data_IF_577775796483
#
_entry.id   IF_577775796483
#
_cell.length_a   1.000
_cell.length_b   1.000
_cell.length_c   1.000
_cell.angle_alpha   90.00
_cell.angle_beta   90.00
_cell.angle_gamma   90.00
#
_symmetry.space_group_name_H-M   'P 1'
#
loop_
_entity.id
_entity.type
_entity.pdbx_description
1 polymer ?
#
# COMPACT_ATOMS: atom_id res chain seq x y z
N UNK A 1 77.35 7.55 20.14
CA UNK A 1 78.37 6.34 19.26
C UNK A 1 77.38 5.63 18.57
N UNK A 2 77.81 5.30 17.70
CA UNK A 2 78.04 4.72 16.29
C UNK A 2 77.18 4.05 15.43
N UNK A 3 76.63 4.76 15.16
CA UNK A 3 76.73 4.45 13.29
C UNK A 3 76.46 3.32 12.89
N UNK A 4 75.67 2.55 11.98
CA UNK A 4 75.76 1.95 10.64
C UNK A 4 74.77 2.23 9.92
N UNK A 5 75.53 2.64 8.71
CA UNK A 5 74.58 2.89 7.25
C UNK A 5 75.05 1.97 6.30
N UNK A 6 74.16 1.02 5.83
CA UNK A 6 74.15 0.31 5.10
C UNK A 6 73.16 0.73 3.53
N UNK A 7 74.28 1.43 2.64
CA UNK A 7 74.14 1.19 1.27
C UNK A 7 73.44 0.02 0.90
N UNK A 8 72.25 -0.06 -0.21
CA UNK A 8 72.54 -1.41 -0.84
C UNK A 8 72.11 -0.62 -2.31
N UNK A 9 73.16 -0.94 -2.84
CA UNK A 9 73.43 -0.48 -4.36
C UNK A 9 72.77 -1.58 -5.10
N UNK A 10 72.07 -0.54 -6.18
CA UNK A 10 71.31 -1.21 -7.74
C UNK A 10 71.24 -2.30 -8.13
N UNK A 11 69.96 -2.75 -8.21
CA UNK A 11 69.76 -3.95 -9.05
C UNK A 11 68.45 -3.06 -9.79
N UNK A 12 68.49 -2.82 -11.37
CA UNK A 12 67.94 -2.84 -11.93
C UNK A 12 66.84 -3.95 -12.39
N UNK A 13 65.77 -4.00 -11.59
CA UNK A 13 64.74 -5.20 -11.82
C UNK A 13 63.24 -4.32 -12.12
N UNK A 14 62.94 -3.56 -12.78
CA UNK A 14 61.95 -2.99 -12.79
C UNK A 14 61.28 -3.89 -14.23
N UNK A 15 60.15 -4.95 -12.62
CA UNK A 15 59.28 -5.74 -13.46
C UNK A 15 58.10 -4.51 -14.05
N UNK A 16 58.02 -4.76 -15.09
CA UNK A 16 56.81 -4.13 -15.81
C UNK A 16 55.21 -4.78 -15.31
N UNK A 17 54.94 -4.61 -14.73
CA UNK A 17 53.73 -4.40 -14.12
C UNK A 17 52.57 -4.93 -15.57
N UNK A 18 52.39 -5.70 -15.90
CA UNK A 18 51.25 -5.59 -16.91
C UNK A 18 50.12 -4.63 -17.02
N UNK A 19 50.17 -3.55 -17.55
CA UNK A 19 49.05 -2.85 -17.77
C UNK A 19 47.26 -3.42 -18.17
N UNK A 20 47.74 -4.56 -18.31
CA UNK A 20 46.30 -5.63 -18.87
C UNK A 20 45.48 -5.55 -16.99
N UNK A 21 45.83 -5.31 -16.14
CA UNK A 21 45.63 -5.97 -14.68
C UNK A 21 44.61 -5.01 -14.02
N UNK A 22 44.94 -3.64 -14.30
CA UNK A 22 44.51 -2.54 -14.41
C UNK A 22 42.87 -2.64 -15.17
N UNK A 23 42.90 -2.72 -16.43
CA UNK A 23 41.77 -2.90 -17.12
C UNK A 23 40.55 -3.92 -16.55
N UNK A 24 40.98 -5.02 -16.15
CA UNK A 24 40.69 -6.32 -15.70
C UNK A 24 39.56 -5.78 -14.88
N UNK A 25 40.34 -4.97 -13.60
CA UNK A 25 39.98 -4.86 -12.67
C UNK A 25 38.48 -3.35 -12.16
N UNK A 26 38.95 -2.63 -13.58
CA UNK A 26 38.01 -1.64 -13.86
C UNK A 26 36.91 -2.13 -14.56
N UNK A 27 36.88 -3.22 -15.18
CA UNK A 27 35.93 -3.78 -16.11
C UNK A 27 34.90 -4.43 -15.16
N UNK A 28 35.60 -5.22 -14.36
CA UNK A 28 34.33 -6.10 -13.26
C UNK A 28 33.85 -5.39 -12.00
N UNK A 29 34.42 -4.08 -11.85
CA UNK A 29 33.42 -3.21 -11.21
C UNK A 29 32.77 -2.49 -11.59
N UNK A 30 32.60 -2.30 -13.11
CA UNK A 30 31.48 -1.55 -14.02
C UNK A 30 30.30 -2.86 -14.01
N UNK A 31 30.71 -3.65 -14.03
CA UNK A 31 29.72 -4.70 -14.46
C UNK A 31 29.09 -5.46 -13.29
N UNK A 32 30.01 -5.43 -11.59
CA UNK A 32 29.15 -5.88 -10.75
C UNK A 32 28.55 -4.26 -9.83
N UNK A 33 28.60 -3.06 -10.41
CA UNK A 33 27.99 -2.25 -10.03
C UNK A 33 26.08 -2.34 -10.83
N UNK A 34 26.83 -2.33 -12.35
CA UNK A 34 25.94 -2.79 -13.07
C UNK A 34 24.85 -3.86 -12.48
N UNK A 35 25.11 -5.01 -12.59
CA UNK A 35 24.89 -6.05 -11.86
C UNK A 35 23.46 -5.53 -10.72
N UNK A 36 24.42 -4.83 -9.86
CA UNK A 36 23.69 -4.23 -8.63
C UNK A 36 22.41 -3.63 -8.79
N UNK A 37 22.64 -2.70 -9.48
CA UNK A 37 22.13 -1.67 -10.27
C UNK A 37 20.75 -2.31 -10.90
N UNK A 38 20.61 -3.34 -11.60
CA UNK A 38 20.08 -4.10 -12.06
C UNK A 38 19.17 -4.97 -11.08
N UNK A 39 19.66 -5.74 -10.87
CA UNK A 39 18.57 -5.99 -9.74
C UNK A 39 18.00 -5.37 -8.39
N UNK A 40 18.68 -4.10 -8.32
CA UNK A 40 17.30 -3.10 -7.05
C UNK A 40 16.26 -2.87 -8.19
N UNK A 41 16.74 -2.44 -9.21
CA UNK A 41 15.69 -1.99 -10.25
C UNK A 41 14.53 -3.00 -10.74
N UNK A 42 14.43 -4.28 -11.15
CA UNK A 42 13.86 -5.31 -10.77
C UNK A 42 13.00 -5.64 -9.62
N UNK A 43 13.99 -5.86 -8.88
CA UNK A 43 13.14 -5.72 -7.29
C UNK A 43 11.90 -4.88 -7.07
N UNK A 44 12.20 -3.44 -7.52
CA UNK A 44 11.54 -2.23 -7.28
C UNK A 44 10.77 -2.29 -8.20
N UNK A 45 10.50 -2.72 -9.36
CA UNK A 45 9.44 -3.01 -10.60
C UNK A 45 8.35 -4.04 -9.76
N UNK A 46 8.93 -5.38 -9.51
CA UNK A 46 8.68 -6.39 -9.41
C UNK A 46 7.57 -5.75 -7.94
N UNK A 47 7.53 -5.23 -6.70
CA UNK A 47 6.98 -4.33 -5.91
C UNK A 47 6.02 -3.75 -6.05
N UNK A 48 6.43 -2.79 -7.12
CA UNK A 48 5.01 -1.82 -7.47
C UNK A 48 4.33 -2.56 -8.70
N UNK A 49 4.50 -3.87 -9.42
CA UNK A 49 3.66 -4.80 -9.79
C UNK A 49 2.79 -5.46 -9.28
N UNK A 50 3.39 -5.65 -8.02
CA UNK A 50 2.49 -6.56 -6.83
C UNK A 50 1.61 -5.69 -6.38
N UNK A 51 1.74 -4.46 -5.90
CA UNK A 51 0.86 -3.48 -6.12
C UNK A 51 -0.58 -3.43 -6.93
N UNK A 52 -0.14 -3.31 -8.64
CA UNK A 52 -0.60 -3.12 -9.48
C UNK A 52 -2.04 -4.24 -9.30
N UNK A 53 -1.21 -5.44 -9.57
CA UNK A 53 -1.61 -6.81 -9.26
C UNK A 53 -2.56 -6.86 -8.14
N UNK A 54 -2.47 -6.84 -6.93
CA UNK A 54 -3.10 -6.26 -6.10
C UNK A 54 -4.54 -5.94 -6.01
N UNK A 55 -4.46 -4.24 -6.76
CA UNK A 55 -5.25 -3.48 -7.49
C UNK A 55 -6.58 -3.89 -8.12
N UNK A 56 -5.69 -4.84 -9.22
CA UNK A 56 -6.37 -5.56 -9.95
C UNK A 56 -7.26 -6.73 -9.72
N UNK A 57 -6.68 -7.25 -8.64
CA UNK A 57 -7.50 -8.55 -8.06
C UNK A 57 -8.63 -8.01 -7.39
N UNK A 58 -8.69 -6.64 -6.64
CA UNK A 58 -9.72 -6.51 -5.66
C UNK A 58 -11.15 -5.76 -6.38
N UNK A 59 -11.02 -5.29 -7.70
CA UNK A 59 -11.40 -4.67 -8.61
C UNK A 59 -12.48 -5.63 -9.74
N UNK A 60 -12.14 -6.46 -9.80
CA UNK A 60 -11.94 -7.97 -10.45
C UNK A 60 -13.75 -8.12 -10.59
N UNK A 61 -14.43 -8.48 -9.47
CA UNK A 61 -15.44 -8.42 -9.59
C UNK A 61 -16.70 -7.30 -9.11
N UNK A 62 -16.66 -6.35 -8.86
CA UNK A 62 -17.46 -4.93 -8.49
C UNK A 62 -18.11 -4.66 -9.71
N UNK A 63 -17.58 -4.35 -10.90
CA UNK A 63 -18.51 -3.88 -12.08
C UNK A 63 -19.93 -4.94 -12.51
N UNK A 64 -19.12 -5.91 -11.60
CA UNK A 64 -19.87 -7.48 -12.19
C UNK A 64 -21.01 -7.88 -11.06
N UNK A 65 -20.95 -7.41 -9.96
CA UNK A 65 -22.04 -7.14 -8.98
C UNK A 65 -23.56 -7.90 -9.70
N UNK A 66 -23.83 -6.59 -10.24
CA UNK A 66 -25.50 -6.74 -10.69
C UNK A 66 -25.52 -8.27 -11.65
N UNK A 67 -24.65 -8.45 -12.36
CA UNK A 67 -24.78 -9.76 -12.92
C UNK A 67 -24.66 -11.01 -12.58
N UNK A 68 -23.71 -10.89 -11.34
CA UNK A 68 -23.67 -12.28 -10.20
C UNK A 68 -24.81 -11.70 -9.58
N UNK A 69 -25.36 -11.05 -9.27
CA UNK A 69 -26.61 -11.35 -7.95
C UNK A 69 -27.91 -11.59 -9.15
N UNK A 70 -28.12 -11.65 -10.31
CA UNK A 70 -28.95 -11.84 -10.86
C UNK A 70 -28.98 -13.57 -11.85
N UNK A 71 -27.50 -13.66 -11.47
CA UNK A 71 -27.07 -15.26 -11.78
C UNK A 71 -27.12 -16.32 -10.66
N UNK A 72 -27.44 -15.82 -9.61
CA UNK A 72 -27.53 -16.36 -8.21
C UNK A 72 -29.12 -16.51 -7.91
N UNK A 73 -29.81 -15.10 -8.69
CA UNK A 73 -31.21 -15.19 -8.10
C UNK A 73 -31.24 -14.92 -6.45
N UNK A 74 -29.93 -14.11 -5.88
CA UNK A 74 -30.33 -13.41 -4.54
C UNK A 74 -30.63 -11.88 -4.76
N UNK A 75 -31.07 -11.75 -3.68
CA UNK A 75 -31.11 -10.27 -3.09
C UNK A 75 -29.70 -9.23 -2.49
N UNK A 76 -30.63 -7.95 -2.50
CA UNK A 76 -29.22 -7.49 -2.44
C UNK A 76 -28.70 -7.18 -0.63
N UNK A 77 -29.51 -7.83 0.12
CA UNK A 77 -29.13 -7.83 1.49
C UNK A 77 -27.86 -9.05 1.74
N UNK A 78 -28.34 -10.04 0.45
CA UNK A 78 -27.14 -11.26 0.60
C UNK A 78 -26.15 -11.04 0.04
N UNK A 79 -26.04 -10.12 -1.16
CA UNK A 79 -25.22 -9.32 -1.40
C UNK A 79 -24.15 -8.62 -0.64
N UNK A 80 -24.90 -8.04 0.07
CA UNK A 80 -23.95 -7.05 0.96
C UNK A 80 -23.11 -7.88 2.02
N UNK A 81 -23.81 -9.22 2.38
CA UNK A 81 -23.40 -10.16 3.82
C UNK A 81 -22.49 -10.85 2.73
N UNK A 82 -22.50 -11.14 1.69
CA UNK A 82 -21.26 -11.84 0.84
C UNK A 82 -20.13 -10.60 0.98
N UNK A 83 -20.58 -9.09 0.60
CA UNK A 83 -19.03 -8.69 0.65
C UNK A 83 -18.50 -8.60 2.50
N UNK A 84 -18.96 -8.23 3.13
CA UNK A 84 -18.98 -8.68 4.21
C UNK A 84 -17.70 -9.64 4.64
N UNK A 85 -18.07 -10.55 4.31
CA UNK A 85 -17.08 -12.06 4.17
C UNK A 85 -15.49 -11.16 3.56
N UNK A 86 -15.43 -10.25 2.43
CA UNK A 86 -14.17 -9.67 1.88
C UNK A 86 -13.58 -8.97 3.20
N UNK A 87 -14.27 -8.42 4.56
CA UNK A 87 -13.73 -7.72 4.79
C UNK A 87 -13.17 -8.57 6.64
N UNK A 88 -14.33 -9.27 6.25
CA UNK A 88 -13.68 -10.60 7.71
C UNK A 88 -12.37 -11.03 7.27
N UNK A 89 -12.21 -11.42 5.89
CA UNK A 89 -10.96 -12.45 5.12
C UNK A 89 -9.85 -11.30 5.70
N UNK A 90 -10.25 -9.82 4.83
CA UNK A 90 -9.16 -8.85 4.72
C UNK A 90 -8.81 -8.92 6.46
N UNK A 91 -9.58 -8.69 7.75
CA UNK A 91 -8.87 -8.58 9.07
C UNK A 91 -8.26 -9.94 9.35
N UNK A 92 -8.41 -10.72 8.92
CA UNK A 92 -7.75 -12.20 9.37
C UNK A 92 -6.63 -12.35 8.29
N UNK A 93 -6.67 -11.73 7.53
CA UNK A 93 -5.30 -11.50 6.02
C UNK A 93 -4.01 -10.70 6.80
N UNK A 94 -5.00 -9.37 7.42
CA UNK A 94 -3.85 -8.76 8.34
C UNK A 94 -2.99 -9.40 9.38
N UNK A 95 -3.94 -9.62 10.30
CA UNK A 95 -3.72 -10.31 11.57
C UNK A 95 -2.44 -11.92 10.97
N UNK A 96 -2.95 -12.36 9.99
CA UNK A 96 -2.11 -13.48 9.86
C UNK A 96 -0.75 -13.52 9.06
N UNK A 97 -0.48 -11.83 8.95
CA UNK A 97 0.43 -11.58 7.74
C UNK A 97 1.66 -11.55 8.48
N UNK A 98 2.51 -11.51 9.96
CA UNK A 98 3.40 -11.09 9.90
C UNK A 98 3.70 -12.60 10.48
N UNK A 99 3.27 -13.65 10.81
CA UNK A 99 3.13 -15.21 11.11
C UNK A 99 3.80 -15.82 9.25
N UNK A 100 2.95 -15.21 8.25
CA UNK A 100 3.35 -16.11 7.29
C UNK A 100 5.04 -14.90 6.38
N UNK A 101 4.41 -14.05 6.58
CA UNK A 101 5.90 -13.37 6.21
C UNK A 101 7.18 -13.91 6.91
N UNK A 102 7.37 -14.12 8.56
CA UNK A 102 8.51 -15.23 8.78
C UNK A 102 8.74 -16.84 8.65
N UNK A 103 7.44 -17.48 8.04
CA UNK A 103 7.57 -18.66 8.12
C UNK A 103 7.98 -18.77 6.01
N UNK A 104 7.56 -17.54 5.54
CA UNK A 104 7.77 -17.76 4.05
C UNK A 104 9.08 -16.91 3.42
N UNK A 105 9.04 -15.86 3.88
CA UNK A 105 9.89 -14.75 3.38
C UNK A 105 9.13 -13.48 2.65
N UNK A 106 9.74 -12.64 2.18
CA UNK A 106 8.89 -11.73 1.41
C UNK A 106 8.16 -12.26 -0.04
N UNK A 107 9.30 -13.13 -0.35
CA UNK A 107 8.96 -13.30 -2.25
C UNK A 107 7.72 -14.80 -2.00
N UNK A 108 8.21 -15.85 -1.30
CA UNK A 108 7.41 -16.61 -1.15
C UNK A 108 5.89 -16.10 -0.38
N UNK A 109 5.84 -15.66 0.45
CA UNK A 109 4.72 -15.21 1.47
C UNK A 109 3.97 -13.90 0.05
N UNK A 110 4.30 -13.06 -0.82
CA UNK A 110 3.85 -11.98 -1.56
C UNK A 110 3.06 -13.03 -2.99
N UNK A 111 3.83 -13.87 -3.49
CA UNK A 111 3.64 -15.24 -4.37
C UNK A 111 2.26 -15.93 -4.00
N UNK A 112 2.27 -16.56 -2.73
CA UNK A 112 1.47 -16.89 -2.02
C UNK A 112 0.08 -16.72 -1.53
N UNK A 113 0.34 -15.14 -1.52
CA UNK A 113 -1.30 -14.18 -1.35
C UNK A 113 -1.91 -13.66 -2.13
N UNK A 114 -0.99 -13.73 -3.45
CA UNK A 114 -1.49 -13.15 -4.53
C UNK A 114 -1.98 -14.49 -5.53
N UNK A 115 -1.58 -15.67 -5.33
CA UNK A 115 -2.22 -16.69 -5.85
C UNK A 115 -3.15 -17.66 -5.15
N UNK A 116 -3.64 -17.39 -3.88
CA UNK A 116 -4.43 -17.46 -2.80
C UNK A 116 -5.62 -16.56 -3.34
N UNK A 117 -5.39 -15.34 -3.88
CA UNK A 117 -6.34 -14.17 -4.12
C UNK A 117 -6.99 -14.99 -5.53
N UNK A 118 -6.34 -15.49 -6.30
CA UNK A 118 -6.30 -15.80 -7.95
C UNK A 118 -6.75 -17.20 -8.13
N UNK A 119 -6.49 -18.07 -6.89
CA UNK A 119 -7.59 -19.46 -6.45
C UNK A 119 -8.88 -19.25 -6.01
N UNK A 120 -8.92 -18.38 -5.37
CA UNK A 120 -10.44 -17.91 -4.69
C UNK A 120 -11.19 -17.13 -5.87
N UNK A 121 -10.47 -16.48 -6.51
CA UNK A 121 -11.40 -15.82 -8.22
C UNK A 121 -11.69 -16.91 -9.12
N UNK A 122 -10.97 -17.89 -8.95
CA UNK A 122 -11.63 -18.91 -10.09
C UNK A 122 -12.38 -20.18 -8.94
N UNK A 123 -12.27 -19.85 -7.99
CA UNK A 123 -13.40 -20.55 -7.16
C UNK A 123 -14.51 -20.31 -7.47
N UNK A 124 -14.31 -19.12 -7.13
CA UNK A 124 -16.08 -17.68 -7.27
C UNK A 124 -16.23 -17.81 -8.76
N UNK A 125 -15.43 -17.86 -9.96
CA UNK A 125 -15.86 -18.35 -11.02
C UNK A 125 -16.65 -19.95 -11.38
N UNK A 126 -16.27 -20.21 -10.86
CA UNK A 126 -16.52 -21.93 -11.08
C UNK A 126 -18.16 -22.53 -10.23
N UNK A 127 -18.09 -21.61 -8.80
CA UNK A 127 -19.23 -21.29 -7.92
C UNK A 127 -20.43 -20.52 -8.74
N UNK A 128 -20.44 -19.95 -9.32
CA UNK A 128 -21.23 -18.99 -10.60
C UNK A 128 -21.53 -19.68 -11.75
N UNK A 129 -20.82 -21.10 -12.14
CA UNK A 129 -21.68 -21.80 -13.10
C UNK A 129 -22.15 -23.03 -12.39
N UNK A 130 -22.02 -23.14 -10.97
CA UNK A 130 -23.12 -24.28 -10.22
C UNK A 130 -24.18 -23.51 -9.37
N UNK A 131 -24.25 -22.04 -9.63
CA UNK A 131 -24.76 -21.72 -8.52
C UNK A 131 -25.31 -21.46 -7.32
N UNK A 132 -23.71 -21.71 -6.95
CA UNK A 132 -23.48 -22.06 -5.09
C UNK A 132 -22.83 -20.74 -4.83
N UNK A 133 -24.19 -20.19 -3.87
CA UNK A 133 -23.74 -19.08 -2.94
C UNK A 133 -23.13 -19.18 -1.51
N UNK A 134 -22.98 -20.69 -0.95
CA UNK A 134 -22.52 -20.76 0.04
C UNK A 134 -20.54 -20.78 -0.85
N UNK A 135 -20.56 -21.57 -1.94
CA UNK A 135 -19.17 -21.37 -2.46
C UNK A 135 -18.75 -20.15 -2.44
N UNK A 136 -19.36 -19.00 -3.24
CA UNK A 136 -19.40 -17.70 -3.79
C UNK A 136 -19.03 -17.13 -2.06
N UNK A 137 -19.56 -17.19 -1.69
CA UNK A 137 -19.47 -16.60 0.24
C UNK A 137 -18.01 -17.16 0.57
N UNK A 138 -17.42 -18.69 0.86
CA UNK A 138 -16.19 -18.69 0.91
C UNK A 138 -14.89 -18.14 0.10
N UNK A 139 -15.14 -18.16 -1.12
CA UNK A 139 -14.08 -17.57 -2.19
C UNK A 139 -13.94 -15.88 -2.04
N UNK A 140 -14.97 -15.17 -1.26
CA UNK A 140 -15.13 -14.03 -0.77
C UNK A 140 -14.42 -13.89 0.36
N UNK A 141 -14.37 -14.53 1.65
CA UNK A 141 -13.67 -14.43 2.83
C UNK A 141 -12.40 -14.88 2.35
N UNK A 142 -12.15 -15.57 1.17
CA UNK A 142 -10.40 -16.18 1.08
C UNK A 142 -9.92 -14.88 0.21
N UNK A 143 -10.70 -14.34 -0.41
CA UNK A 143 -9.82 -12.75 -1.72
C UNK A 143 -9.63 -12.14 -0.21
N UNK A 144 -10.49 -12.23 0.59
CA UNK A 144 -10.36 -11.08 1.63
C UNK A 144 -8.91 -11.47 2.54
N UNK A 145 -8.41 -12.54 2.58
CA UNK A 145 -7.69 -12.87 3.89
C UNK A 145 -6.17 -13.15 2.69
N UNK A 146 -6.25 -12.62 1.61
CA UNK A 146 -5.18 -13.06 0.94
C UNK A 146 -4.93 -11.73 0.36
N UNK A 147 -6.17 -10.55 0.27
CA UNK A 147 -5.68 -9.12 -0.31
C UNK A 147 -5.10 -8.43 1.28
N UNK A 148 -6.10 -9.07 2.42
CA UNK A 148 -5.07 -8.19 3.90
C UNK A 148 -3.48 -8.86 4.24
N UNK A 149 -3.81 -10.00 3.85
CA UNK A 149 -2.30 -10.82 3.83
C UNK A 149 -1.23 -9.83 2.98
N UNK A 150 -1.66 -9.70 1.82
CA UNK A 150 -0.93 -8.95 0.42
C UNK A 150 -0.28 -7.67 0.98
N UNK A 151 -1.31 -6.83 1.11
CA UNK A 151 -1.57 -4.91 1.60
C UNK A 151 -0.24 -5.19 2.65
N UNK A 152 -0.33 -6.11 3.99
CA UNK A 152 1.32 -5.77 4.95
C UNK A 152 2.46 -5.96 4.21
N UNK A 153 2.48 -7.12 3.12
CA UNK A 153 3.28 -7.61 3.06
C UNK A 153 4.25 -6.71 1.49
N UNK A 154 3.41 -6.19 0.78
CA UNK A 154 3.61 -5.20 -0.09
C UNK A 154 4.00 -3.76 0.61
N UNK A 155 3.27 -3.28 1.71
CA UNK A 155 3.84 -2.42 1.95
C UNK A 155 4.82 -3.03 2.72
N UNK A 156 5.21 -3.82 3.71
CA UNK A 156 6.68 -3.88 4.51
C UNK A 156 8.04 -3.98 3.05
N UNK A 157 7.84 -4.25 1.90
CA UNK A 157 8.93 -5.03 0.73
C UNK A 157 9.29 -3.78 0.22
N UNK A 158 7.75 -2.66 0.15
CA UNK A 158 7.65 -1.12 -0.40
C UNK A 158 9.00 -0.33 0.38
N UNK A 159 8.84 -0.60 2.17
CA UNK A 159 9.25 0.28 2.27
C UNK A 159 11.14 -0.03 2.48
N UNK A 160 11.47 -1.67 2.64
CA UNK A 160 12.64 -2.29 2.30
C UNK A 160 13.02 -1.59 0.98
N UNK A 161 11.91 -1.57 -0.40
CA UNK A 161 12.82 -0.70 -1.43
C UNK A 161 13.25 0.55 -1.45
N UNK A 162 12.30 1.20 -0.62
CA UNK A 162 11.94 3.06 -0.47
C UNK A 162 13.54 3.14 0.69
N UNK A 163 14.03 2.22 1.41
CA UNK A 163 15.40 2.30 2.16
C UNK A 163 16.39 2.01 1.42
N UNK A 164 16.06 1.19 0.32
CA UNK A 164 17.35 0.52 -0.28
C UNK A 164 18.09 1.43 -1.39
N UNK A 165 16.72 2.32 -1.91
CA UNK A 165 16.87 3.50 -2.96
C UNK A 165 17.56 4.70 -2.13
N UNK A 166 17.42 4.94 -1.03
CA UNK A 166 17.36 6.33 -0.50
C UNK A 166 16.43 7.27 -1.16
N UNK A 167 15.06 6.97 -1.70
CA UNK A 167 14.23 8.22 -1.94
C UNK A 167 12.50 7.54 -1.91
N UNK A 168 12.00 8.45 -1.44
CA UNK A 168 10.48 7.98 -1.46
C UNK A 168 9.62 7.52 -2.71
N UNK A 169 9.59 6.31 -2.36
CA UNK A 169 8.58 5.58 -3.33
C UNK A 169 6.90 4.93 -3.74
N UNK A 170 6.61 4.60 -2.15
CA UNK A 170 5.58 4.22 -1.72
C UNK A 170 4.52 4.74 -2.58
N UNK A 171 4.29 6.24 -2.41
CA UNK A 171 3.28 6.97 -3.37
C UNK A 171 3.22 6.29 -4.98
N UNK A 172 4.22 6.40 -5.35
CA UNK A 172 4.47 5.77 -6.38
C UNK A 172 3.98 4.07 -6.69
N UNK A 173 4.45 3.56 -5.78
CA UNK A 173 3.49 1.89 -5.68
C UNK A 173 2.51 2.04 -5.24
N UNK A 174 1.53 2.94 -4.70
CA UNK A 174 0.18 3.10 -4.06
C UNK A 174 -0.38 3.30 -5.52
N UNK A 175 0.41 4.19 -6.63
CA UNK A 175 -0.20 4.85 -7.65
C UNK A 175 -0.53 4.06 -8.63
N UNK A 176 -0.05 2.75 -8.55
CA UNK A 176 -0.11 1.46 -9.26
C UNK A 176 -1.03 0.83 -8.59
N UNK A 177 -1.66 0.45 -7.61
CA UNK A 177 -2.56 0.13 -6.75
C UNK A 177 -3.66 0.63 -7.41
N UNK A 178 -3.71 1.98 -7.47
CA UNK A 178 -4.53 2.83 -7.93
C UNK A 178 -5.13 2.60 -9.77
N UNK A 179 -4.04 2.54 -10.46
CA UNK A 179 -4.04 2.07 -11.81
C UNK A 179 -4.66 0.36 -12.02
N UNK A 180 -4.08 0.12 -11.14
CA UNK A 180 -4.10 -1.54 -10.97
C UNK A 180 -5.89 -1.67 -10.81
N UNK A 181 -6.93 -0.85 -9.75
CA UNK A 181 -8.04 -1.15 -9.27
C UNK A 181 -9.10 -0.24 -10.55
N UNK A 182 -8.54 0.99 -11.44
CA UNK A 182 -9.09 1.50 -12.65
C UNK A 182 -8.56 -0.13 -13.68
N UNK A 183 -7.91 -0.28 -13.76
CA UNK A 183 -7.59 -1.78 -14.87
C UNK A 183 -8.68 -2.43 -15.08
N UNK A 184 -8.57 -3.17 -13.56
CA UNK A 184 -9.31 -4.22 -13.19
C UNK A 184 -11.05 -3.87 -13.29
N UNK A 185 -11.62 -2.87 -12.72
CA UNK A 185 -13.12 -2.53 -13.27
C UNK A 185 -13.25 -2.13 -14.43
N UNK A 186 -12.50 -1.30 -15.24
CA UNK A 186 -12.09 -1.61 -17.00
C UNK A 186 -12.69 -2.68 -17.64
N UNK A 187 -11.55 -3.47 -17.14
CA UNK A 187 -11.81 -5.20 -17.41
C UNK A 187 -12.71 -5.46 -17.56
N UNK A 188 -13.71 -5.67 -16.14
CA UNK A 188 -15.20 -6.13 -15.67
C UNK A 188 -15.65 -5.17 -16.75
N UNK A 189 -16.00 -4.18 -16.91
CA UNK A 189 -16.80 -3.52 -17.80
C UNK A 189 -16.54 -3.51 -19.10
N UNK A 190 -16.03 -3.85 -19.48
CA UNK A 190 -15.53 -4.52 -20.97
C UNK A 190 -16.25 -6.09 -21.62
N UNK A 191 -15.66 -6.95 -20.72
CA UNK A 191 -16.49 -8.30 -20.57
C UNK A 191 -17.89 -7.79 -20.43
N UNK A 192 -18.08 -6.90 -19.28
CA UNK A 192 -20.13 -6.49 -19.23
C UNK A 192 -20.57 -6.25 -20.71
N UNK A 193 -20.00 -5.43 -21.63
CA UNK A 193 -20.51 -5.32 -22.44
C UNK A 193 -20.47 -5.59 -23.73
N UNK A 194 -18.97 -6.72 -23.84
CA UNK A 194 -19.09 -7.86 -24.58
C UNK A 194 -19.91 -8.80 -24.69
N UNK A 195 -20.71 -8.79 -23.51
CA UNK A 195 -21.48 -10.40 -22.97
C UNK A 195 -20.66 -11.42 -22.90
N UNK A 196 -19.43 -11.53 -21.85
CA UNK A 196 -18.83 -12.39 -21.49
C UNK A 196 -19.13 -12.13 -19.92
N UNK A 197 -18.99 -14.06 -19.85
CA UNK A 197 -20.07 -14.05 -18.33
C UNK A 197 -18.99 -13.78 -16.83
N UNK A 198 -19.39 -13.25 -15.89
CA UNK A 198 -18.81 -12.73 -14.79
C UNK A 198 -17.66 -14.25 -14.36
N UNK A 199 -18.58 -15.59 -14.81
CA UNK A 199 -17.59 -16.58 -14.39
C UNK A 199 -16.22 -16.58 -15.83
N UNK A 200 -16.44 -16.66 -16.84
CA UNK A 200 -15.26 -16.68 -17.81
C UNK A 200 -14.60 -15.34 -17.32
N UNK A 201 -14.92 -14.20 -17.19
CA UNK A 201 -14.16 -13.21 -17.05
C UNK A 201 -12.58 -13.82 -15.59
N UNK A 202 -13.74 -14.11 -14.27
CA UNK A 202 -12.90 -14.59 -13.12
C UNK A 202 -12.10 -15.47 -13.27
N UNK A 203 -12.66 -16.56 -14.12
CA UNK A 203 -11.65 -17.58 -14.36
C UNK A 203 -10.26 -16.92 -15.32
N UNK A 204 -10.50 -16.45 -16.17
CA UNK A 204 -9.45 -16.14 -17.25
C UNK A 204 -8.66 -14.97 -17.07
N UNK A 205 -8.93 -14.26 -15.62
CA UNK A 205 -8.45 -12.93 -14.62
C UNK A 205 -7.62 -14.05 -13.85
N UNK A 206 -8.12 -14.89 -13.07
CA UNK A 206 -7.39 -16.27 -12.02
C UNK A 206 -6.12 -16.20 -12.95
N UNK A 207 -6.43 -16.89 -14.07
CA UNK A 207 -4.60 -17.68 -14.54
C UNK A 207 -3.82 -16.28 -15.02
N UNK A 208 -4.14 -15.47 -15.48
CA UNK A 208 -3.57 -14.24 -16.31
C UNK A 208 -2.60 -14.11 -15.10
N UNK A 209 -3.29 -13.56 -13.87
CA UNK A 209 -3.31 -12.84 -12.31
C UNK A 209 -1.58 -13.88 -11.65
N UNK A 210 -2.32 -15.44 -11.79
CA UNK A 210 -1.44 -16.08 -11.13
C UNK A 210 0.04 -16.30 -12.35
N UNK A 211 -0.24 -16.54 -13.41
CA UNK A 211 0.96 -16.22 -14.28
C UNK A 211 1.64 -15.20 -13.70
N UNK A 212 1.19 -13.81 -14.09
CA UNK A 212 1.81 -12.28 -13.35
C UNK A 212 2.09 -12.50 -12.35
N UNK A 213 1.87 -13.43 -11.20
CA UNK A 213 2.13 -13.15 -9.97
C UNK A 213 3.93 -13.80 -9.70
N UNK A 214 3.71 -15.23 -10.26
CA UNK A 214 4.52 -16.00 -10.60
C UNK A 214 6.18 -15.38 -10.90
N UNK A 215 6.17 -14.19 -12.22
CA UNK A 215 7.00 -13.33 -12.81
C UNK A 215 7.44 -12.36 -11.86
N UNK A 216 6.47 -11.46 -11.59
CA UNK A 216 6.29 -10.79 -10.02
C UNK A 216 7.33 -11.35 -9.31
N UNK A 217 7.21 -12.45 -8.26
CA UNK A 217 7.05 -12.66 -7.15
C UNK A 217 8.84 -13.44 -7.31
N UNK A 218 9.23 -13.35 -8.78
CA UNK A 218 10.60 -14.02 -8.86
C UNK A 218 11.99 -12.97 -8.73
N UNK A 219 11.29 -11.24 -9.60
CA UNK A 219 12.24 -10.35 -9.39
C UNK A 219 12.02 -9.79 -8.19
N UNK A 220 11.63 -10.61 -6.67
CA UNK A 220 12.24 -10.14 -5.52
C UNK A 220 12.77 -10.92 -5.13
N UNK A 221 13.65 -10.29 -3.88
CA UNK A 221 15.30 -11.01 -3.65
C UNK A 221 14.37 -11.91 -2.19
N UNK A 222 14.71 -13.22 -2.46
CA UNK A 222 14.97 -14.20 -1.95
C UNK A 222 15.39 -14.20 -0.66
N UNK A 223 16.41 -13.27 -0.34
CA UNK A 223 17.10 -13.34 0.97
C UNK A 223 16.52 -12.50 2.35
N UNK A 224 15.26 -11.90 1.98
CA UNK A 224 14.38 -10.73 3.20
C UNK A 224 13.93 -12.49 4.00
N UNK A 225 14.40 -13.06 4.50
CA UNK A 225 14.15 -13.36 6.08
C UNK A 225 14.58 -13.09 7.00
N UNK A 226 13.92 -12.55 8.60
CA UNK A 226 14.35 -12.36 9.31
C UNK A 226 15.88 -12.78 9.56
N UNK A 227 16.69 -12.20 10.12
CA UNK A 227 18.37 -12.59 10.20
C UNK A 227 18.51 -14.04 10.57
N UNK A 228 18.75 -14.69 9.97
CA UNK A 228 19.20 -16.46 10.90
C UNK A 228 19.70 -15.95 11.64
N UNK A 229 19.79 -16.21 12.76
CA UNK A 229 20.24 -15.99 14.13
C UNK A 229 19.21 -15.19 15.48
N UNK A 230 18.19 -14.68 15.32
CA UNK A 230 17.22 -14.52 16.44
C UNK A 230 16.53 -15.90 16.23
N UNK A 231 16.68 -16.07 17.82
CA UNK A 231 16.17 -17.47 18.59
C UNK A 231 14.62 -16.87 17.87
N UNK A 232 14.10 -18.44 17.17
CA UNK A 232 12.86 -18.20 16.85
C UNK A 232 11.49 -17.92 18.15
N UNK A 233 11.03 -16.64 18.41
CA UNK A 233 10.66 -15.67 19.60
C UNK A 233 9.77 -16.34 19.65
N UNK A 234 8.86 -16.63 20.66
CA UNK A 234 7.74 -17.92 21.28
C UNK A 234 6.39 -16.78 20.95
N UNK A 235 5.83 -17.76 20.15
CA UNK A 235 4.26 -17.27 19.78
C UNK A 235 3.65 -16.39 20.62
N UNK A 236 3.97 -16.42 21.98
CA UNK A 236 3.38 -15.35 23.11
C UNK A 236 4.51 -14.22 23.34
N UNK A 237 5.27 -14.23 22.80
CA UNK A 237 5.99 -12.85 22.70
C UNK A 237 6.28 -12.38 21.30
N UNK A 238 5.60 -13.27 20.11
CA UNK A 238 5.13 -12.01 19.34
C UNK A 238 3.85 -11.44 19.55
N UNK A 239 2.86 -12.23 20.02
CA UNK A 239 1.60 -11.65 20.34
C UNK A 239 1.58 -10.13 21.08
N UNK A 240 2.39 -10.02 22.49
CA UNK A 240 2.74 -9.31 22.90
C UNK A 240 3.43 -7.64 22.43
N UNK A 241 4.16 -8.68 21.58
CA UNK A 241 4.87 -7.30 20.75
C UNK A 241 3.46 -7.06 19.88
N UNK A 242 3.27 -7.10 19.24
CA UNK A 242 2.03 -7.21 18.45
C UNK A 242 0.86 -6.04 19.25
N UNK A 243 0.49 -6.64 20.45
CA UNK A 243 -0.45 -5.77 20.91
C UNK A 243 0.69 -4.65 21.89
N UNK A 244 1.82 -4.82 22.12
CA UNK A 244 2.61 -3.21 22.60
C UNK A 244 2.44 -2.16 21.58
N UNK A 245 2.48 -2.65 19.93
CA UNK A 245 2.13 -1.98 19.20
C UNK A 245 1.14 -1.07 19.31
N UNK A 246 -0.15 -1.40 19.70
CA UNK A 246 -1.72 -0.50 20.24
C UNK A 246 -0.93 -0.15 21.14
N UNK A 247 0.08 0.06 21.98
CA UNK A 247 0.40 0.97 23.04
C UNK A 247 1.16 1.80 22.86
N UNK A 248 1.83 1.60 21.69
CA UNK A 248 2.84 2.98 21.05
C UNK A 248 2.15 4.06 20.60
N UNK A 249 1.83 5.36 21.70
CA UNK A 249 1.48 6.54 21.34
C UNK A 249 1.59 7.35 20.14
N UNK A 250 2.96 7.08 19.16
CA UNK A 250 3.54 7.78 18.16
C UNK A 250 2.57 6.54 16.76
N UNK A 251 2.89 5.67 17.02
CA UNK A 251 2.08 4.88 16.12
C UNK A 251 0.34 4.97 15.97
N UNK A 252 0.42 5.07 16.91
CA UNK A 252 -1.26 5.11 17.49
C UNK A 252 -1.54 6.43 16.34
N UNK A 253 -0.50 7.73 16.58
CA UNK A 253 -0.76 9.63 15.81
C UNK A 253 -0.39 8.65 14.38
N UNK A 254 0.48 8.24 14.36
CA UNK A 254 -0.26 7.40 12.77
C UNK A 254 -0.99 7.18 12.14
N UNK A 255 -1.77 6.44 13.18
CA UNK A 255 -2.95 5.82 12.72
C UNK A 255 -4.15 6.66 12.69
N UNK A 256 -3.88 8.27 13.38
CA UNK A 256 -4.75 9.03 13.39
C UNK A 256 -4.85 10.06 12.10
N UNK A 257 -3.97 9.53 11.48
CA UNK A 257 -3.58 10.25 9.77
C UNK A 257 -4.27 9.33 9.13
N UNK A 258 -4.03 8.46 9.79
CA UNK A 258 -4.68 6.58 8.80
C UNK A 258 -6.17 7.01 8.91
N UNK A 259 -6.74 7.50 9.74
CA UNK A 259 -7.95 7.35 9.87
C UNK A 259 -8.86 8.66 9.24
N UNK A 260 -8.39 9.79 9.45
CA UNK A 260 -8.45 10.91 8.43
C UNK A 260 -8.68 10.43 7.21
N UNK A 261 -7.51 9.84 6.85
CA UNK A 261 -7.85 10.15 5.27
C UNK A 261 -8.20 9.03 4.68
N UNK A 262 -8.28 7.85 5.21
CA UNK A 262 -9.15 6.52 4.93
C UNK A 262 -10.49 6.59 4.96
N UNK A 263 -10.58 7.77 6.08
CA UNK A 263 -11.83 7.82 6.09
C UNK A 263 -12.90 8.99 4.88
N UNK A 264 -11.83 9.94 5.07
CA UNK A 264 -11.72 10.67 3.70
C UNK A 264 -12.22 10.30 2.01
N UNK A 265 -10.85 9.08 2.21
CA UNK A 265 -10.89 8.67 0.89
C UNK A 265 -12.16 7.38 0.95
N UNK A 266 -12.77 6.66 1.52
CA UNK A 266 -13.65 5.69 1.95
C UNK A 266 -15.10 6.74 1.58
N UNK A 267 -15.11 8.39 1.92
CA UNK A 267 -16.21 8.92 2.20
C UNK A 267 -16.63 9.22 0.58
N UNK A 268 -15.74 9.50 -0.15
CA UNK A 268 -15.31 10.21 -1.39
C UNK A 268 -15.82 9.20 -2.32
N UNK A 269 -15.27 7.97 -2.53
CA UNK A 269 -15.71 6.62 -3.10
C UNK A 269 -16.91 5.99 -2.70
N UNK A 270 -17.85 6.10 -1.78
CA UNK A 270 -19.14 5.78 -1.10
C UNK A 270 -19.98 7.40 -1.60
N UNK A 271 -19.48 8.36 -1.26
CA UNK A 271 -20.81 9.13 -0.72
C UNK A 271 -20.59 10.92 -2.40
N UNK A 272 -19.62 10.83 -2.62
CA UNK A 272 -19.31 11.77 -3.49
C UNK A 272 -20.30 12.27 -4.70
N UNK A 273 -20.35 11.04 -5.36
CA UNK A 273 -21.55 10.92 -6.43
C UNK A 273 -22.79 11.43 -6.08
N UNK A 274 -23.22 11.12 -4.77
CA UNK A 274 -24.28 11.30 -4.06
C UNK A 274 -24.85 12.66 -3.61
N UNK A 275 -23.41 13.16 -2.88
CA UNK A 275 -23.33 14.42 -2.63
C UNK A 275 -23.56 15.60 -3.58
N UNK A 276 -22.55 15.05 -4.71
CA UNK A 276 -22.64 15.89 -6.05
C UNK A 276 -23.94 16.38 -6.68
N UNK A 277 -25.07 14.83 -6.34
CA UNK A 277 -26.24 14.68 -7.29
C UNK A 277 -27.12 15.55 -6.54
N UNK A 278 -27.31 15.23 -5.08
CA UNK A 278 -28.34 15.45 -3.99
C UNK A 278 -28.20 16.90 -3.46
N UNK A 279 -27.23 17.27 -2.93
CA UNK A 279 -26.73 18.35 -2.65
C UNK A 279 -26.37 19.34 -3.23
N UNK A 280 -26.04 19.10 -4.58
CA UNK A 280 -25.28 20.53 -5.11
C UNK A 280 -26.37 20.36 -6.48
N UNK A 281 -27.33 19.70 -6.55
CA UNK A 281 -28.27 19.84 -7.23
C UNK A 281 -27.73 18.96 -9.02
N UNK A 282 -26.84 18.40 -8.62
CA UNK A 282 -26.64 18.27 -10.23
C UNK A 282 -26.98 16.85 -11.17
N UNK A 283 -26.96 17.38 -12.28
CA UNK A 283 -26.70 16.16 -13.18
C UNK A 283 -25.64 14.92 -12.62
N UNK A 284 -26.37 13.57 -13.27
CA UNK A 284 -25.89 12.59 -12.91
C UNK A 284 -24.47 12.05 -13.71
N UNK A 285 -24.39 12.81 -14.87
CA UNK A 285 -23.39 12.47 -16.10
C UNK A 285 -22.19 13.60 -14.88
N UNK A 286 -22.65 14.59 -14.34
CA UNK A 286 -22.04 15.82 -14.04
C UNK A 286 -21.38 15.14 -12.76
N UNK A 287 -22.05 14.21 -11.93
CA UNK A 287 -21.49 13.82 -10.60
C UNK A 287 -20.48 12.70 -11.07
N UNK A 288 -20.58 12.39 -11.91
CA UNK A 288 -19.85 10.85 -12.70
C UNK A 288 -18.37 11.51 -12.90
N UNK A 289 -18.26 12.67 -13.89
CA UNK A 289 -17.09 13.46 -13.83
C UNK A 289 -16.76 14.04 -12.44
N UNK A 290 -17.01 14.62 -11.36
CA UNK A 290 -16.59 14.92 -10.28
C UNK A 290 -15.86 13.58 -9.48
N UNK A 291 -16.56 12.85 -9.11
CA UNK A 291 -15.93 11.12 -9.18
C UNK A 291 -14.39 10.99 -9.50
N UNK A 292 -14.60 10.95 -11.22
CA UNK A 292 -13.52 11.03 -11.94
C UNK A 292 -12.29 12.14 -11.85
N UNK A 293 -12.63 13.25 -11.93
CA UNK A 293 -11.81 14.42 -11.26
C UNK A 293 -10.91 13.80 -9.78
N UNK A 294 -11.89 13.68 -8.88
CA UNK A 294 -11.39 12.96 -7.84
C UNK A 294 -10.13 12.08 -7.67
N UNK A 295 -10.55 10.62 -8.69
CA UNK A 295 -9.23 9.39 -8.73
C UNK A 295 -8.25 9.89 -9.32
N UNK A 296 -8.66 10.95 -10.47
CA UNK A 296 -7.83 10.87 -11.67
C UNK A 296 -6.51 12.15 -10.63
N UNK A 297 -7.36 13.10 -9.52
CA UNK A 297 -6.22 13.85 -8.81
C UNK A 297 -5.29 13.45 -7.61
N UNK A 298 -5.91 12.27 -7.37
CA UNK A 298 -5.21 11.35 -5.99
C UNK A 298 -4.26 10.18 -6.88
N UNK A 299 -5.07 9.99 -7.93
CA UNK A 299 -3.51 8.85 -9.09
C UNK A 299 -2.24 10.00 -9.26
N UNK A 300 -2.77 11.31 -9.64
CA UNK A 300 -1.18 11.97 -9.98
C UNK A 300 -0.62 12.25 -8.87
N UNK A 301 -1.26 12.45 -7.47
CA UNK A 301 -0.68 13.13 -6.25
C UNK A 301 -0.03 12.20 -5.84
N UNK A 302 -0.38 10.72 -6.01
CA UNK A 302 0.46 9.80 -5.77
C UNK A 302 1.41 9.96 -6.95
N UNK A 303 1.44 9.44 -8.29
CA UNK A 303 2.61 9.63 -9.06
C UNK A 303 3.34 10.48 -8.66
N UNK A 304 3.36 11.65 -8.43
CA UNK A 304 4.22 12.71 -7.91
C UNK A 304 4.42 12.99 -6.59
N UNK A 305 3.98 12.29 -5.75
CA UNK A 305 4.28 13.00 -4.55
C UNK A 305 5.57 12.03 -4.20
N UNK A 306 6.20 11.48 -4.10
CA UNK A 306 7.73 10.75 -3.72
C UNK A 306 8.57 12.06 -4.01
N UNK A 307 9.43 12.57 -5.19
CA UNK A 307 9.93 14.14 -5.31
C UNK A 307 9.87 15.28 -4.03
N UNK A 308 8.10 15.21 -4.13
CA UNK A 308 7.72 16.13 -3.64
C UNK A 308 7.62 15.61 -1.84
N UNK A 309 8.08 14.47 -1.44
CA UNK A 309 8.39 14.33 -0.02
C UNK A 309 9.93 14.23 -0.12
N UNK A 310 10.60 13.80 -0.75
CA UNK A 310 11.77 13.70 -0.66
C UNK A 310 12.39 15.28 -0.33
N UNK A 311 12.08 16.70 -0.84
CA UNK A 311 11.69 17.99 -0.79
C UNK A 311 11.44 18.79 0.49
N UNK A 312 10.38 17.82 0.80
CA UNK A 312 10.03 19.11 1.90
C UNK A 312 9.81 18.14 3.07
N UNK A 313 10.25 16.82 3.32
CA UNK A 313 9.85 15.64 4.20
C UNK A 313 8.42 15.66 4.71
N UNK A 314 8.28 13.98 4.93
CA UNK A 314 7.18 13.66 5.43
C UNK A 314 6.54 14.62 6.33
N UNK A 315 6.78 14.96 7.17
CA UNK A 315 5.73 15.67 8.01
C UNK A 315 5.27 17.04 7.45
N UNK A 316 6.15 17.77 6.72
CA UNK A 316 5.86 18.91 5.90
C UNK A 316 4.59 18.51 4.86
N UNK A 317 4.60 17.62 4.03
CA UNK A 317 4.00 16.72 3.18
C UNK A 317 2.30 16.43 3.81
N UNK A 318 2.84 15.65 4.59
CA UNK A 318 1.17 15.19 5.43
C UNK A 318 0.71 16.76 5.93
N UNK A 319 1.08 17.60 6.39
CA UNK A 319 0.64 19.05 6.84
C UNK A 319 -0.10 20.14 5.67
N UNK A 320 0.18 19.93 4.72
CA UNK A 320 0.13 20.60 3.60
C UNK A 320 -0.96 19.54 2.81
N UNK A 321 -1.05 18.09 2.62
CA UNK A 321 -1.81 17.91 1.74
C UNK A 321 -3.28 17.72 2.88
N UNK A 322 -3.00 17.74 4.65
CA UNK A 322 -4.35 17.35 5.18
C UNK A 322 -4.70 18.90 5.11
N UNK A 323 -3.91 19.96 5.19
CA UNK A 323 -4.70 21.35 4.62
C UNK A 323 -5.18 21.72 4.02
N UNK A 324 -4.84 21.72 2.31
CA UNK A 324 -5.65 21.15 1.06
C UNK A 324 -6.89 20.21 1.20
N UNK A 325 -6.81 19.57 1.76
CA UNK A 325 -8.13 18.72 2.41
C UNK A 325 -8.69 19.02 3.21
N UNK A 326 -8.55 20.12 4.13
CA UNK A 326 -9.41 20.58 4.88
C UNK A 326 -10.27 21.54 4.04
N UNK A 327 -9.48 22.51 3.39
CA UNK A 327 -10.02 23.43 2.50
C UNK A 327 -10.58 23.17 1.34
N UNK A 328 -10.09 22.19 0.95
CA UNK A 328 -11.11 21.02 -0.29
C UNK A 328 -12.23 20.78 0.28
N UNK A 329 -12.26 20.05 1.19
CA UNK A 329 -13.87 19.40 1.83
C UNK A 329 -14.77 20.72 2.05
N UNK A 330 -14.16 21.32 2.34
CA UNK A 330 -15.05 23.17 3.46
C UNK A 330 -15.65 23.59 1.83
N UNK A 331 -14.69 23.98 0.87
CA UNK A 331 -15.14 24.74 -0.65
C UNK A 331 -16.08 23.33 -1.30
N UNK A 332 -15.90 22.25 -1.00
CA UNK A 332 -17.27 21.24 -1.52
C UNK A 332 -18.44 21.66 -0.54
N UNK A 333 -17.86 21.32 0.64
CA UNK A 333 -19.58 21.38 1.73
C UNK A 333 -20.11 22.59 1.39
N UNK A 334 -19.67 23.57 1.34
CA UNK A 334 -20.10 25.46 1.65
C UNK A 334 -20.08 26.23 -0.13
N UNK A 335 -19.68 25.07 -1.14
CA UNK A 335 -19.69 25.80 -2.72
C UNK A 335 -20.99 26.17 -3.36
N UNK A 336 -21.26 26.94 -3.41
CA UNK A 336 -22.73 27.64 -4.25
C UNK A 336 -22.03 27.62 -5.78
N UNK A 337 -21.43 26.98 -6.24
CA UNK A 337 -20.82 27.09 -7.66
C UNK A 337 -20.16 25.71 -8.16
N UNK A 338 -20.54 25.19 -8.96
CA UNK A 338 -20.14 23.86 -9.68
C UNK A 338 -18.81 23.93 -9.50
N UNK A 339 -18.11 24.89 -10.29
CA UNK A 339 -16.62 24.91 -10.26
C UNK A 339 -16.00 25.09 -8.76
N UNK A 340 -16.80 25.87 -7.89
CA UNK A 340 -16.13 25.78 -6.50
C UNK A 340 -15.63 24.42 -6.13
N UNK A 341 -17.05 24.04 -6.21
CA UNK A 341 -17.12 22.16 -5.78
C UNK A 341 -16.21 21.64 -6.14
N UNK A 342 -15.67 21.24 -7.65
CA UNK A 342 -15.07 21.26 -8.18
C UNK A 342 -13.82 21.06 -7.85
N UNK A 343 -13.30 22.52 -7.36
CA UNK A 343 -11.82 22.80 -6.80
C UNK A 343 -11.93 22.26 -5.12
N UNK A 344 -13.23 22.39 -4.70
CA UNK A 344 -12.95 21.58 -3.44
C UNK A 344 -12.40 20.08 -3.73
N UNK A 345 -13.11 19.15 -4.52
CA UNK A 345 -13.46 17.59 -4.88
C UNK A 345 -11.56 17.61 -5.25
N UNK A 346 -10.57 18.46 -6.16
CA UNK A 346 -9.70 18.49 -6.49
C UNK A 346 -8.56 18.03 -5.24
N UNK A 347 -9.10 19.25 -4.24
CA UNK A 347 -7.99 19.63 -3.41
C UNK A 347 -8.31 18.27 -1.72
N UNK A 348 -9.36 17.85 -2.05
CA UNK A 348 -10.36 17.03 -1.15
C UNK A 348 -9.50 15.61 -1.52
N UNK A 349 -9.23 15.16 -3.21
CA UNK A 349 -8.24 14.31 -3.18
C UNK A 349 -6.48 14.25 -3.11
N UNK A 350 -6.20 15.36 -3.18
CA UNK A 350 -4.89 16.09 -3.00
C UNK A 350 -4.48 15.43 -1.69
N UNK A 351 -5.86 15.78 -0.70
CA UNK A 351 -5.59 15.74 0.48
C UNK A 351 -5.59 14.36 1.43
N UNK A 352 -6.27 12.99 0.73
CA UNK A 352 -6.51 11.69 1.11
C UNK A 352 -4.78 11.07 0.61
N UNK A 353 -4.32 11.38 -0.76
CA UNK A 353 -3.85 10.84 -1.76
C UNK A 353 -1.97 10.46 -0.79
N UNK A 354 -1.95 10.92 0.05
CA UNK A 354 -0.16 10.94 0.57
C UNK A 354 -0.40 10.28 2.08
N UNK A 355 -1.92 10.51 2.55
CA UNK A 355 -1.86 9.63 4.50
C UNK A 355 -1.48 8.37 4.62
N UNK A 356 -1.88 7.25 3.84
CA UNK A 356 -2.08 5.77 3.51
C UNK A 356 -0.26 5.52 3.24
N UNK A 357 0.53 5.85 1.80
CA UNK A 357 2.04 5.75 1.43
C UNK A 357 2.66 6.18 2.40
N UNK A 358 2.94 6.70 2.93
CA UNK A 358 3.39 7.48 4.10
C UNK A 358 3.42 7.13 5.85
N UNK A 359 2.26 6.97 5.65
CA UNK A 359 1.93 5.46 7.01
C UNK A 359 2.58 4.67 6.70
N UNK A 360 2.25 3.66 5.89
CA UNK A 360 2.77 2.78 5.83
C UNK A 360 4.59 2.37 6.09
N UNK A 361 4.78 3.42 5.29
CA UNK A 361 6.21 3.41 4.91
C UNK A 361 6.76 4.11 6.62
N UNK A 362 6.14 5.19 7.18
CA UNK A 362 6.74 5.61 8.50
C UNK A 362 6.30 4.39 9.73
N UNK A 363 5.52 3.17 9.85
CA UNK A 363 5.14 2.55 10.73
C UNK A 363 5.95 1.51 10.09
N UNK A 364 6.11 0.95 9.01
CA UNK A 364 7.33 0.39 8.81
C UNK A 364 9.08 0.59 9.39
N UNK A 365 9.12 1.33 9.65
CA UNK A 365 10.78 2.33 9.92
C UNK A 365 10.47 2.48 11.65
N UNK A 366 9.09 2.53 11.95
CA UNK A 366 9.04 2.53 13.78
C UNK A 366 9.28 1.83 14.53
N UNK A 367 10.11 0.78 14.07
CA UNK A 367 10.72 -0.70 15.47
C UNK A 367 11.31 -1.76 14.47
N UNK A 368 11.43 -2.69 15.61
CA UNK A 368 12.10 -3.77 14.76
C UNK A 368 11.30 -4.96 14.45
N UNK A 369 9.82 -4.40 14.38
CA UNK A 369 8.96 -5.91 13.49
C UNK A 369 8.25 -4.77 12.51
N UNK A 370 8.51 -4.54 11.06
CA UNK A 370 7.78 -3.75 10.40
C UNK A 370 6.35 -4.61 10.10
N UNK A 371 6.53 -5.98 9.95
CA UNK A 371 4.86 -6.16 9.91
C UNK A 371 3.72 -6.00 10.98
N UNK A 372 4.02 -6.39 12.00
CA UNK A 372 3.48 -5.84 13.52
C UNK A 372 3.27 -4.92 13.48
N UNK A 373 3.85 -3.86 12.88
CA UNK A 373 3.93 -2.41 13.05
C UNK A 373 2.72 -1.71 11.85
N UNK A 374 3.13 -2.39 10.96
CA UNK A 374 2.44 -2.04 9.33
C UNK A 374 0.82 -2.92 9.53
N UNK A 375 1.03 -3.47 10.10
CA UNK A 375 -0.47 -4.22 10.87
C UNK A 375 -1.20 -3.62 11.84
N UNK A 376 -0.90 -2.75 12.57
CA UNK A 376 -1.27 -2.23 13.66
C UNK A 376 -2.10 -1.08 12.61
N UNK A 377 -1.52 -0.28 11.82
CA UNK A 377 -1.43 1.14 11.38
C UNK A 377 -2.98 0.71 10.07
N UNK A 378 -2.18 -0.25 9.61
CA UNK A 378 -3.21 -0.72 8.22
C UNK A 378 -4.74 -1.27 9.11
N UNK A 379 -4.55 -1.85 10.29
CA UNK A 379 -5.95 -2.21 10.89
C UNK A 379 -7.03 -0.76 11.01
N UNK A 380 -6.17 0.02 11.25
CA UNK A 380 -6.77 1.26 11.76
C UNK A 380 -7.39 2.03 10.81
N UNK A 381 -6.42 1.92 9.45
CA UNK A 381 -7.17 2.19 7.92
C UNK A 381 -8.35 1.77 7.78
N UNK A 382 -7.81 0.15 8.05
CA UNK A 382 -9.08 -0.57 7.16
C UNK A 382 -10.75 -0.20 8.08
N UNK A 383 -10.28 -0.55 9.39
CA UNK A 383 -11.49 0.07 10.31
C UNK A 383 -12.42 1.29 10.07
N UNK A 384 -11.66 2.33 9.05
CA UNK A 384 -12.11 3.89 8.87
C UNK A 384 -12.75 3.56 7.84
N UNK A 385 -12.09 2.54 6.69
CA UNK A 385 -12.49 2.58 5.58
C UNK A 385 -13.88 1.73 5.71
N UNK A 386 -14.18 0.77 6.37
CA UNK A 386 -15.29 -0.03 6.65
C UNK A 386 -16.47 0.80 7.32
N UNK A 387 -16.18 1.27 8.58
CA UNK A 387 -16.73 2.10 9.57
C UNK A 387 -17.54 3.42 8.89
N UNK A 388 -16.27 4.23 8.24
CA UNK A 388 -16.67 5.46 7.73
C UNK A 388 -18.26 5.15 6.66
N UNK A 389 -18.23 4.46 5.52
CA UNK A 389 -19.17 4.97 4.96
C UNK A 389 -20.39 4.73 5.73
N UNK A 390 -21.13 4.06 6.90
CA UNK A 390 -21.88 4.04 7.43
C UNK A 390 -22.02 4.59 9.07
N UNK A 391 -21.21 5.18 9.26
CA UNK A 391 -20.94 6.45 9.97
C UNK A 391 -21.49 7.73 9.64
N UNK A 392 -20.96 8.28 8.22
CA UNK A 392 -21.48 9.24 7.70
C UNK A 392 -22.67 9.01 7.03
N UNK A 393 -23.21 7.80 6.96
CA UNK A 393 -24.72 7.52 6.08
C UNK A 393 -25.64 7.50 7.64
N UNK A 394 -25.35 7.21 8.57
CA UNK A 394 -26.08 7.57 9.68
C UNK A 394 -25.83 9.28 10.51
N UNK A 395 -25.39 9.69 10.22
CA UNK A 395 -24.93 10.94 10.71
C UNK A 395 -25.43 11.75 9.56
N UNK A 396 -25.69 11.71 8.59
CA UNK A 396 -26.43 12.17 7.27
C UNK A 396 -27.35 12.10 7.43
N UNK A 397 -28.49 10.99 7.81
CA UNK A 397 -30.05 11.10 8.10
C UNK A 397 -30.43 12.23 9.22
N UNK A 398 -29.34 12.69 10.65
CA UNK A 398 -29.78 13.91 11.14
C UNK A 398 -29.15 14.94 10.63
N UNK A 399 -28.23 15.26 10.05
CA UNK A 399 -27.42 16.61 9.75
C UNK A 399 -27.46 17.13 7.92
N UNK A 400 -27.83 16.03 7.41
CA UNK A 400 -27.74 15.87 6.04
C UNK A 400 -26.64 15.45 5.48
N UNK A 401 -26.24 15.27 4.13
CA UNK A 401 -25.15 14.54 3.57
C UNK A 401 -23.75 15.41 3.70
N UNK A 402 -24.33 16.95 3.03
CA UNK A 402 -23.23 17.51 2.81
C UNK A 402 -22.74 17.90 4.63
N UNK A 403 -23.18 18.21 5.42
CA UNK A 403 -23.05 18.38 6.66
C UNK A 403 -22.31 17.51 7.53
N UNK A 404 -22.43 16.00 6.93
CA UNK A 404 -22.17 15.07 7.96
C UNK A 404 -20.45 14.77 7.33
N UNK A 405 -19.97 15.49 6.26
CA UNK A 405 -18.72 15.77 6.10
C UNK A 405 -18.01 16.24 6.61
N UNK A 406 -18.18 17.45 7.50
CA UNK A 406 -17.47 18.14 8.56
C UNK A 406 -16.80 17.31 9.54
N UNK A 407 -17.19 16.18 9.90
CA UNK A 407 -16.06 14.90 10.65
C UNK A 407 -15.41 14.57 9.91
N UNK A 408 -15.17 14.34 8.30
CA UNK A 408 -13.79 14.32 8.13
C UNK A 408 -13.53 15.95 8.11
N UNK A 409 -13.18 16.83 8.00
CA UNK A 409 -12.66 18.13 8.45
C UNK A 409 -12.41 18.12 9.77
N UNK A 410 -12.78 17.60 10.68
CA UNK A 410 -12.50 17.26 12.14
C UNK A 410 -11.05 16.15 12.36
N UNK A 411 -11.07 15.30 11.34
CA UNK A 411 -10.32 14.32 11.82
C UNK A 411 -8.94 14.34 10.35
N UNK A 412 -9.16 15.77 9.59
CA UNK A 412 -8.44 15.87 8.79
C UNK A 412 -7.30 17.04 10.05
N UNK A 413 -7.64 17.48 10.50
CA UNK A 413 -7.52 18.98 11.36
C UNK A 413 -6.97 18.10 12.39
N UNK A 414 -7.08 16.68 12.72
CA UNK A 414 -6.49 16.10 14.06
C UNK A 414 -4.98 15.31 12.91
N UNK A 415 -5.06 15.18 11.76
CA UNK A 415 -3.97 14.30 11.09
C UNK A 415 -3.09 15.49 11.07
N UNK A 416 -3.39 16.45 10.46
CA UNK A 416 -2.37 17.79 10.56
C UNK A 416 -1.59 18.07 12.16
N UNK A 417 -2.44 17.55 13.12
CA UNK A 417 -1.93 17.95 14.75
C UNK A 417 -0.70 17.03 14.55
N UNK A 418 -1.53 15.44 14.32
CA UNK A 418 -0.18 14.31 14.61
C UNK A 418 0.62 14.01 13.21
N UNK A 419 0.78 15.10 12.15
CA UNK A 419 1.80 14.85 11.27
C UNK A 419 3.41 14.88 11.75
N UNK A 420 3.17 15.57 13.20
CA UNK A 420 4.51 15.38 13.96
C UNK A 420 5.09 13.56 14.12
N UNK A 421 3.98 12.58 14.15
CA UNK A 421 4.75 11.00 14.28
C UNK A 421 5.57 10.74 12.92
N UNK A 422 5.13 11.31 11.67
CA UNK A 422 6.19 10.83 10.75
C UNK A 422 7.86 11.49 10.30
N UNK A 423 8.22 11.96 11.58
CA UNK A 423 9.53 12.30 11.74
C UNK A 423 10.10 10.77 11.75
N UNK A 424 11.06 10.63 11.01
CA UNK A 424 12.36 9.76 10.79
C UNK A 424 12.77 9.30 12.39
N UNK A 425 12.96 8.42 12.89
CA UNK A 425 13.60 8.15 14.29
C UNK A 425 15.36 7.98 13.61
N UNK A 426 16.02 8.76 14.41
CA UNK A 426 17.76 8.82 14.62
C UNK A 426 17.77 7.21 14.40
N UNK A 427 18.71 6.92 14.02
CA UNK A 427 19.07 5.67 13.41
C UNK A 427 20.03 4.77 15.34
N UNK A 428 19.54 4.20 15.86
CA UNK A 428 20.40 3.86 17.15
C UNK A 428 21.73 4.14 17.30
N UNK A 429 22.62 5.29 17.50
CA UNK A 429 23.98 5.46 16.80
C UNK A 429 24.56 3.95 17.87
N UNK A 430 24.83 3.05 17.15
CA UNK A 430 25.57 2.22 17.65
C UNK A 430 26.25 2.39 18.65
N UNK A 431 25.75 2.06 19.84
CA UNK A 431 26.42 1.95 21.34
C UNK A 431 27.52 1.12 21.67
N UNK A 432 28.23 1.09 20.69
CA UNK A 432 29.31 -0.15 20.63
C UNK A 432 30.42 0.31 20.41
N UNK A 433 31.34 1.03 19.78
CA UNK A 433 32.48 1.49 19.62
C UNK A 433 33.42 2.73 20.44
N UNK A 434 32.95 2.81 21.54
CA UNK A 434 33.74 3.91 22.86
C UNK A 434 33.94 2.77 24.40
N UNK A 435 34.60 1.58 24.06
CA UNK A 435 35.23 0.82 25.34
C UNK A 435 36.29 0.12 24.77
N UNK A 436 37.09 0.42 23.79
CA UNK A 436 38.23 -0.31 23.48
C UNK A 436 39.33 0.99 22.96
N UNK A 437 39.61 1.62 24.23
CA UNK A 437 41.07 2.45 24.46
C UNK A 437 41.57 3.16 25.99
N UNK A 438 41.53 1.97 26.93
CA UNK A 438 42.03 2.51 27.96
C UNK A 438 42.74 1.36 28.67
N UNK A 439 43.57 0.41 28.56
CA UNK A 439 44.34 -0.38 28.67
C UNK A 439 45.14 -0.37 28.20
N UNK A 440 46.30 0.17 27.93
CA UNK A 440 47.94 0.04 28.01
C UNK A 440 48.93 0.87 28.42
#
# INVERSE_FOLDING_TARGET
MSTSAARCRSSSACSRVPRDIFHWKVFDRRRIVAAKRGARARWRWSVTAAFGLGGITISAWGPRLPAIKAGLGIDTATIGLLLAGVTVGAILGLLGSTPVLHWLGSRRAIAAALLLITAALAVMGLALIVGSVPLVAVAFVIVGLGIGTLDVLINVEGAAVEQAAGRTLMPMMHAAWSIGVAAGAGIGAACAALGVSPAAQLIAEAVLIAVAALVTAAGIPGGSRAPAGEPAQDRGARLRQWLRGWLDWRLLLIGVVMLGVELGEGSAGNWLTLAVRNGHGQAAAVAALFAAAFAASEAITRIFGGPIVDRLGRVRTIRVTTALGVVGIILFILGGNPWIVLVGVVLWAVGVSMGFPLGMSAAAESGPDPAARVSVVASIGYFANLAGPPAIGVLAQSVGLLNSLWLIVALFVAAFAAAGSFRPRPAAREAGSATVSSSA
#
